data_IF_797394687039
#
_entry.id   IF_797394687039
#
_cell.length_a   1.000
_cell.length_b   1.000
_cell.length_c   1.000
_cell.angle_alpha   90.00
_cell.angle_beta   90.00
_cell.angle_gamma   90.00
#
_symmetry.space_group_name_H-M   'P 1'
#
loop_
_entity.id
_entity.type
_entity.pdbx_description
1 polymer ?
#
# COMPACT_ATOMS: atom_id res chain seq x y z
N UNK A 1 11.45 -17.03 0.09
CA UNK A 1 10.01 -16.71 0.58
C UNK A 1 10.07 -14.74 0.56
N UNK A 2 9.30 -14.35 -0.44
CA UNK A 2 9.28 -13.30 -0.75
C UNK A 2 8.98 -12.44 0.74
N UNK A 3 10.13 -11.61 1.17
CA UNK A 3 10.37 -10.86 2.25
C UNK A 3 9.57 -9.60 2.15
N UNK A 4 8.61 -8.91 3.29
CA UNK A 4 8.40 -7.78 3.01
C UNK A 4 9.28 -6.95 3.09
N UNK A 5 9.23 -5.68 2.89
CA UNK A 5 9.92 -4.37 2.76
C UNK A 5 9.27 -3.35 3.67
N UNK A 6 9.84 -3.80 4.95
CA UNK A 6 8.98 -3.10 5.90
C UNK A 6 9.89 -1.41 6.54
N UNK A 7 11.00 -1.81 6.66
CA UNK A 7 11.99 -0.43 6.56
C UNK A 7 11.92 0.60 5.41
N UNK A 8 11.88 -0.18 4.19
CA UNK A 8 11.47 0.90 2.90
C UNK A 8 10.57 0.98 3.00
N UNK A 9 9.13 1.31 4.34
CA UNK A 9 7.89 1.47 4.28
C UNK A 9 6.72 1.17 3.00
N UNK A 10 7.31 -0.27 2.67
CA UNK A 10 6.21 -1.15 2.46
C UNK A 10 4.45 -0.85 2.52
N UNK A 11 3.90 -0.24 1.24
CA UNK A 11 2.29 -0.54 1.68
C UNK A 11 1.52 -2.17 1.89
N UNK A 12 1.16 -1.99 2.56
CA UNK A 12 0.41 -3.46 2.48
C UNK A 12 -0.43 -4.11 1.40
N UNK A 13 -0.99 -3.49 0.63
CA UNK A 13 -1.73 -3.80 -0.76
C UNK A 13 -0.49 -3.94 -1.57
N UNK A 14 0.50 -3.68 -1.74
CA UNK A 14 1.82 -3.93 -2.34
C UNK A 14 2.34 -5.37 -1.85
N UNK A 15 2.92 -5.27 -0.66
CA UNK A 15 2.86 -6.24 -0.33
C UNK A 15 1.92 -7.53 -0.36
N UNK A 16 0.94 -8.07 -0.28
CA UNK A 16 -0.20 -8.75 -0.94
C UNK A 16 -0.19 -9.04 -2.02
N UNK A 17 0.11 -7.77 -3.20
CA UNK A 17 0.31 -7.97 -4.37
C UNK A 17 1.03 -8.69 -4.87
N UNK A 18 2.43 -8.37 -4.47
CA UNK A 18 3.75 -9.09 -5.01
C UNK A 18 3.60 -10.37 -4.87
N UNK A 19 2.88 -10.78 -3.27
CA UNK A 19 3.11 -12.06 -2.73
C UNK A 19 2.38 -12.76 -3.85
N UNK A 20 0.76 -12.57 -4.18
CA UNK A 20 -0.08 -13.03 -5.38
C UNK A 20 0.81 -13.53 -6.49
N UNK A 21 1.05 -12.12 -6.92
CA UNK A 21 1.82 -12.08 -8.59
C UNK A 21 3.17 -13.17 -8.33
N UNK A 22 4.29 -13.19 -7.64
CA UNK A 22 5.18 -14.46 -7.75
C UNK A 22 4.31 -15.75 -7.34
N UNK A 23 3.43 -16.05 -6.70
CA UNK A 23 2.87 -17.22 -6.22
C UNK A 23 1.99 -17.98 -7.30
N UNK A 24 1.79 -16.75 -8.79
CA UNK A 24 0.99 -17.50 -9.68
C UNK A 24 -0.52 -17.06 -9.50
N UNK A 25 -0.94 -16.70 -8.45
CA UNK A 25 -2.05 -15.89 -7.72
C UNK A 25 -2.66 -15.22 -9.03
N UNK A 26 -4.11 -15.70 -9.70
CA UNK A 26 -4.68 -14.87 -10.24
C UNK A 26 -5.67 -13.86 -10.12
N UNK A 27 -6.63 -14.46 -8.94
CA UNK A 27 -7.73 -12.97 -8.13
C UNK A 27 -6.65 -12.39 -7.15
N UNK A 28 -7.18 -10.68 -7.86
CA UNK A 28 -6.50 -9.65 -7.31
C UNK A 28 -7.66 -9.04 -6.39
N UNK A 29 -8.76 -9.74 -6.88
CA UNK A 29 -10.41 -8.74 -6.05
C UNK A 29 -10.15 -8.79 -4.64
N UNK A 30 -9.14 -9.12 -3.41
CA UNK A 30 -9.32 -8.61 -2.05
C UNK A 30 -8.23 -7.54 -2.00
N UNK A 31 -7.75 -6.89 -3.06
CA UNK A 31 -6.91 -5.81 -3.42
C UNK A 31 -6.91 -4.43 -4.25
N UNK A 32 -7.24 -5.03 -5.22
CA UNK A 32 -7.46 -4.35 -6.62
C UNK A 32 -9.46 -3.83 -7.02
N UNK A 33 -9.86 -3.05 -6.40
CA UNK A 33 -11.25 -2.50 -7.22
C UNK A 33 -11.67 -3.22 -8.31
N UNK A 34 -12.95 -3.06 -8.69
CA UNK A 34 -13.61 -2.94 -10.48
C UNK A 34 -12.79 -1.79 -11.19
N UNK A 35 -12.76 -0.46 -10.04
CA UNK A 35 -12.53 0.79 -11.31
C UNK A 35 -10.87 0.65 -11.28
N UNK A 36 -10.45 -0.63 -10.89
CA UNK A 36 -8.79 -0.36 -10.74
C UNK A 36 -7.83 0.51 -9.77
N UNK A 37 -8.41 0.66 -8.57
CA UNK A 37 -7.59 1.34 -7.41
C UNK A 37 -7.41 -0.02 -6.86
N UNK A 38 -6.89 0.75 -5.85
CA UNK A 38 -6.57 -0.51 -4.26
C UNK A 38 -8.04 -0.72 -3.84
N UNK A 39 -8.36 -1.44 -2.81
CA UNK A 39 -9.37 -1.77 -2.20
C UNK A 39 -9.65 -1.20 -1.37
N UNK A 40 -10.54 -0.67 -0.55
CA UNK A 40 -10.80 -0.44 0.66
C UNK A 40 -10.84 -1.50 1.87
N UNK A 41 -11.38 -2.41 1.86
CA UNK A 41 -11.55 -3.76 2.81
C UNK A 41 -10.72 -5.00 2.13
N UNK A 42 -9.62 -4.90 2.42
CA UNK A 42 -8.35 -6.12 2.68
C UNK A 42 -8.25 -7.03 3.07
N UNK A 43 -8.48 -8.11 2.23
CA UNK A 43 -8.39 -9.61 2.90
C UNK A 43 -7.06 -10.84 2.74
N UNK A 44 -6.74 -11.50 3.06
CA UNK A 44 -5.96 -12.29 2.39
C UNK A 44 -6.78 -13.26 1.99
N UNK A 45 -6.43 -13.72 0.84
CA UNK A 45 -7.34 -15.04 0.22
C UNK A 45 -7.02 -16.25 1.12
N UNK A 46 -7.72 -16.87 1.71
CA UNK A 46 -8.25 -18.35 1.81
C UNK A 46 -6.81 -19.29 1.44
N UNK A 47 -6.87 -19.44 0.24
CA UNK A 47 -6.06 -20.22 -1.14
C UNK A 47 -4.75 -19.51 -1.20
N UNK A 48 -4.15 -18.81 -0.34
CA UNK A 48 -2.83 -17.98 0.09
C UNK A 48 -2.38 -17.78 1.52
N UNK A 49 -3.85 -18.23 2.15
CA UNK A 49 -3.43 -17.69 3.91
C UNK A 49 -2.16 -18.47 4.29
N UNK A 50 -1.80 -19.68 3.91
CA UNK A 50 -0.73 -20.21 4.48
C UNK A 50 0.77 -19.69 3.81
N UNK A 51 0.80 -19.02 3.09
CA UNK A 51 2.05 -17.99 2.81
C UNK A 51 2.05 -16.99 3.84
N UNK A 52 1.19 -16.01 4.32
CA UNK A 52 1.10 -14.93 5.46
C UNK A 52 1.31 -15.80 6.51
N UNK A 53 1.20 -16.95 6.98
CA UNK A 53 1.32 -17.79 8.13
C UNK A 53 2.76 -17.87 8.24
N UNK A 54 3.46 -18.15 7.37
CA UNK A 54 4.67 -18.19 7.86
C UNK A 54 6.29 -17.11 7.63
N UNK A 55 5.09 -15.79 7.80
CA UNK A 55 5.72 -14.77 8.26
C UNK A 55 6.02 -14.34 9.60
N UNK A 56 6.56 -13.65 10.16
CA UNK A 56 7.11 -13.16 10.91
C UNK A 56 5.89 -12.34 11.24
N UNK A 57 5.03 -12.42 12.70
CA UNK A 57 4.02 -11.34 13.22
C UNK A 57 4.89 -9.80 13.21
N UNK A 58 5.50 -9.55 13.73
CA UNK A 58 6.15 -8.24 13.78
C UNK A 58 6.55 -7.39 11.92
N UNK A 59 6.84 -8.27 11.29
CA UNK A 59 6.65 -7.73 9.73
C UNK A 59 5.24 -7.16 9.39
N UNK A 60 4.58 -8.43 9.38
CA UNK A 60 2.83 -7.86 9.47
C UNK A 60 2.56 -6.84 10.21
N UNK A 61 2.40 -6.56 11.35
CA UNK A 61 2.23 -5.55 12.24
C UNK A 61 2.73 -4.17 11.37
N UNK A 62 3.83 -4.19 11.00
CA UNK A 62 5.24 -2.85 11.01
C UNK A 62 4.13 -2.78 8.93
N UNK A 63 4.11 -4.05 8.09
CA UNK A 63 3.19 -3.34 6.95
C UNK A 63 1.97 -2.94 7.57
N UNK A 64 1.08 -3.18 8.52
CA UNK A 64 -0.39 -2.21 9.05
C UNK A 64 0.45 -0.59 9.74
N UNK A 65 1.51 -0.41 10.31
CA UNK A 65 2.06 0.50 10.67
C UNK A 65 1.97 0.92 9.03
N UNK A 66 2.82 1.06 8.39
CA UNK A 66 3.23 1.53 6.85
C UNK A 66 2.32 1.86 6.17
N UNK A 67 0.87 0.90 5.97
CA UNK A 67 -0.37 1.42 6.19
C UNK A 67 -0.96 2.50 6.63
N UNK A 68 -0.80 3.09 8.06
CA UNK A 68 -1.31 4.12 8.50
C UNK A 68 -2.34 3.67 9.57
N UNK A 69 -2.80 2.36 9.98
CA UNK A 69 -3.60 1.56 11.14
C UNK A 69 -3.27 2.16 12.28
N UNK A 70 -1.96 2.56 12.36
CA UNK A 70 -1.39 3.52 13.83
C UNK A 70 -1.45 4.59 14.10
N UNK A 71 -1.73 5.78 12.97
CA UNK A 71 -2.07 6.69 12.60
C UNK A 71 -3.43 7.27 12.73
N UNK A 72 -3.81 8.32 14.05
CA UNK A 72 -4.92 9.04 13.90
C UNK A 72 -4.66 10.56 13.64
N UNK A 73 -4.90 10.99 12.32
CA UNK A 73 -4.91 12.20 12.47
C UNK A 73 -5.82 13.07 13.83
N UNK A 74 -5.78 13.65 14.35
CA UNK A 74 -6.01 14.78 15.02
C UNK A 74 -6.23 16.08 14.54
N UNK A 75 -7.23 16.47 13.78
CA UNK A 75 -7.37 18.11 13.40
C UNK A 75 -6.29 19.10 13.99
N UNK A 76 -5.89 18.46 15.09
CA UNK A 76 -4.54 19.09 16.00
C UNK A 76 -3.42 19.15 16.51
N UNK A 77 -3.03 17.95 15.87
CA UNK A 77 -1.69 17.86 15.44
C UNK A 77 -0.97 16.68 17.14
N UNK A 78 -2.28 16.27 17.70
CA UNK A 78 -1.77 15.57 18.99
C UNK A 78 -1.98 14.37 18.71
N UNK A 79 -0.75 13.68 18.73
CA UNK A 79 -0.72 11.49 18.67
C UNK A 79 -1.28 11.58 19.99
N UNK A 80 -2.78 10.83 20.12
CA UNK A 80 -3.51 10.11 21.04
C UNK A 80 -2.66 8.61 21.01
N UNK A 81 -1.57 8.12 21.99
CA UNK A 81 -1.95 7.10 22.66
C UNK A 81 -2.01 5.61 21.63
N UNK A 82 -0.66 5.05 21.78
CA UNK A 82 -0.47 3.63 21.66
C UNK A 82 -2.23 2.96 21.44
N UNK A 83 -2.98 2.90 20.41
CA UNK A 83 -4.36 2.02 20.25
C UNK A 83 -3.72 1.11 20.74
N UNK A 84 -5.14 0.19 21.60
CA UNK A 84 -4.34 -0.94 22.69
C UNK A 84 -3.73 -1.70 21.98
N UNK A 85 -2.72 -2.61 22.98
CA UNK A 85 -1.38 -3.31 21.94
C UNK A 85 -2.34 -3.85 21.07
N UNK A 86 -3.21 -4.86 21.72
CA UNK A 86 -3.89 -6.09 21.14
C UNK A 86 -4.71 -5.74 19.54
N UNK A 87 -5.17 -4.03 19.17
CA UNK A 87 -5.83 -4.07 18.38
C UNK A 87 -5.14 -4.38 17.17
N UNK A 88 -3.79 -4.82 16.51
CA UNK A 88 -2.91 -5.04 15.30
C UNK A 88 -2.71 -6.74 15.27
N UNK A 89 -3.35 -7.18 16.91
CA UNK A 89 -3.22 -8.61 16.36
C UNK A 89 -5.28 -8.74 16.19
N UNK A 90 -6.01 -7.80 16.52
CA UNK A 90 -7.13 -7.99 16.20
C UNK A 90 -7.37 -8.08 14.36
N UNK A 91 -6.50 -6.39 14.17
CA UNK A 91 -6.67 -5.99 12.56
C UNK A 91 -5.69 -7.17 11.76
N UNK A 92 -4.62 -7.58 12.49
CA UNK A 92 -4.09 -9.10 11.63
C UNK A 92 -5.20 -9.87 11.76
N UNK A 93 -5.74 -10.66 12.31
CA UNK A 93 -6.73 -11.90 12.52
C UNK A 93 -8.00 -11.33 11.62
N UNK A 94 -8.72 -10.23 11.07
CA UNK A 94 -9.43 -9.16 10.12
C UNK A 94 -8.88 -10.10 9.11
N UNK A 95 -7.33 -9.66 9.02
CA UNK A 95 -6.66 -9.74 7.37
C UNK A 95 -7.01 -11.02 7.24
N UNK A 96 -6.26 -11.98 8.32
CA UNK A 96 -5.86 -13.45 7.47
C UNK A 96 -7.35 -13.77 7.57
N UNK A 97 -7.94 -13.93 8.56
CA UNK A 97 -9.23 -14.68 8.54
C UNK A 97 -10.42 -14.12 8.69
N UNK A 98 -11.05 -13.56 7.57
CA UNK A 98 -11.99 -12.17 7.22
C UNK A 98 -13.70 -13.15 8.28
N UNK A 99 -14.01 -13.42 8.98
CA UNK A 99 -15.17 -13.91 9.37
C UNK A 99 -16.17 -13.27 9.27
N UNK A 100 -16.26 -11.18 9.55
CA UNK A 100 -17.48 -10.93 8.84
C UNK A 100 -17.42 -10.05 8.00
N UNK A 101 -18.69 -9.41 7.78
CA UNK A 101 -19.45 -8.97 6.27
C UNK A 101 -19.54 -7.10 7.13
N UNK A 102 -18.69 -6.25 6.23
CA UNK A 102 -17.92 -6.56 4.98
C UNK A 102 -16.46 -7.10 5.09
N UNK A 103 -16.06 -7.98 4.00
CA UNK A 103 -15.25 -8.94 4.32
C UNK A 103 -13.75 -8.70 4.60
N UNK A 104 -12.75 -8.30 5.61
CA UNK A 104 -11.69 -7.74 5.89
C UNK A 104 -11.50 -6.41 6.70
N UNK A 105 -10.40 -6.41 6.59
CA UNK A 105 -9.47 -5.13 7.40
C UNK A 105 -10.37 -3.97 6.08
N UNK A 106 -10.52 -3.30 6.96
CA UNK A 106 -10.89 -1.58 6.55
C UNK A 106 -9.66 -0.55 6.59
N UNK A 107 -9.43 -0.19 5.47
CA UNK A 107 -8.20 0.48 5.75
C UNK A 107 -8.57 2.30 5.66
N UNK A 108 -7.37 2.87 6.81
CA UNK A 108 -7.93 4.36 7.40
C UNK A 108 -8.21 5.23 5.58
N UNK A 109 -9.84 5.78 6.19
CA UNK A 109 -10.04 6.70 5.98
C UNK A 109 -9.68 7.70 5.04
N UNK A 110 -8.26 8.40 5.53
CA UNK A 110 -7.29 9.38 5.32
C UNK A 110 -6.75 8.99 3.91
N UNK A 111 -6.33 8.01 3.66
CA UNK A 111 -5.97 7.14 2.60
C UNK A 111 -6.71 7.31 1.21
N UNK A 112 -5.65 7.65 0.31
CA UNK A 112 -6.51 7.27 -1.06
C UNK A 112 -6.11 6.17 -1.39
N UNK A 113 -7.70 5.46 -2.49
CA UNK A 113 -7.25 4.42 -2.89
C UNK A 113 -6.54 4.14 -4.49
N UNK A 114 -6.24 5.44 -4.57
CA UNK A 114 -5.14 5.28 -5.92
C UNK A 114 -3.81 4.71 -5.97
N UNK A 115 -3.63 4.39 -7.17
CA UNK A 115 -2.22 3.55 -6.99
C UNK A 115 -1.62 4.81 -7.42
N UNK A 116 -0.35 5.31 -6.54
CA UNK A 116 0.36 6.39 -6.39
C UNK A 116 1.84 5.69 -6.58
N UNK A 117 2.76 6.47 -7.40
CA UNK A 117 4.26 6.05 -6.72
C UNK A 117 5.15 7.13 -7.75
N UNK A 118 6.64 6.79 -6.77
CA UNK A 118 7.45 7.65 -7.72
C UNK A 118 8.12 6.67 -8.21
N UNK A 119 8.43 7.12 -9.70
CA UNK A 119 9.56 6.51 -11.16
C UNK A 119 11.09 6.37 -10.60
N UNK A 120 11.42 7.43 -9.85
CA UNK A 120 12.67 7.38 -9.14
C UNK A 120 12.82 6.13 -8.83
N UNK A 121 11.81 6.38 -7.00
CA UNK A 121 12.27 4.92 -6.30
C UNK A 121 11.99 3.98 -6.75
N UNK A 122 11.19 3.76 -7.49
CA UNK A 122 10.70 2.49 -8.41
C UNK A 122 12.88 1.94 -8.84
N UNK A 123 12.51 3.10 -9.94
CA UNK A 123 14.19 2.31 -10.32
C UNK A 123 15.28 1.95 -9.33
N UNK A 124 15.21 3.03 -8.12
CA UNK A 124 16.15 2.41 -6.86
C UNK A 124 16.26 1.20 -6.71
N UNK A 125 14.66 0.86 -6.02
CA UNK A 125 14.11 -0.66 -5.52
C UNK A 125 14.35 -1.21 -6.64
N UNK A 126 14.33 -1.75 -7.80
CA UNK A 126 14.63 -2.74 -8.72
C UNK A 126 15.89 -3.05 -9.09
N UNK A 127 16.84 -1.47 -8.43
CA UNK A 127 18.57 -1.81 -9.05
C UNK A 127 18.86 -2.31 -7.37
N UNK A 128 18.44 -2.09 -6.07
CA UNK A 128 18.89 -2.49 -4.90
C UNK A 128 18.13 -4.04 -4.78
N UNK A 129 17.25 -4.12 -5.13
CA UNK A 129 16.16 -5.22 -4.65
C UNK A 129 15.73 -6.51 -5.73
N UNK A 130 15.96 -5.87 -6.81
CA UNK A 130 15.42 -6.31 -8.21
C UNK A 130 14.01 -6.49 -8.46
N UNK A 131 13.22 -5.53 -7.83
CA UNK A 131 11.62 -5.27 -7.80
C UNK A 131 11.29 -4.30 -7.04
N UNK A 132 10.15 -3.47 -7.28
CA UNK A 132 9.84 -2.48 -6.97
C UNK A 132 8.59 -2.43 -5.83
N UNK A 133 8.08 -2.28 -5.27
CA UNK A 133 7.04 -1.65 -4.54
C UNK A 133 6.24 -0.41 -3.84
N UNK A 134 5.09 -0.18 -3.68
CA UNK A 134 4.80 1.15 -3.25
C UNK A 134 4.90 1.05 -1.71
N UNK A 135 5.36 2.51 -1.38
CA UNK A 135 5.01 2.89 0.03
C UNK A 135 4.00 3.28 0.55
N UNK A 136 3.67 3.08 1.74
CA UNK A 136 2.35 3.82 2.72
C UNK A 136 1.96 5.21 2.72
N UNK A 137 3.19 5.71 2.80
CA UNK A 137 2.68 7.43 2.29
C UNK A 137 2.51 8.05 1.32
N UNK A 138 2.51 7.30 0.23
CA UNK A 138 2.24 7.80 -0.86
C UNK A 138 0.72 8.00 -1.28
N UNK A 139 -0.11 6.94 -0.40
CA UNK A 139 -1.29 7.07 -0.32
C UNK A 139 -1.87 8.09 0.41
N UNK A 140 -1.33 8.92 0.96
CA UNK A 140 -1.54 10.27 2.23
C UNK A 140 -1.02 11.67 1.68
N UNK A 141 0.20 11.50 0.67
CA UNK A 141 0.64 12.58 0.11
C UNK A 141 0.44 12.33 -1.53
N UNK A 142 0.85 13.89 -2.07
CA UNK A 142 1.04 13.89 -3.51
C UNK A 142 2.49 13.98 -4.14
N UNK A 143 3.71 13.92 -2.91
CA UNK A 143 4.78 13.93 -3.52
C UNK A 143 5.62 12.90 -2.48
N UNK A 144 6.23 12.27 -3.46
CA UNK A 144 7.85 11.37 -3.20
C UNK A 144 8.52 12.61 -1.98
N UNK A 145 8.85 12.27 -0.51
CA UNK A 145 9.82 13.27 0.25
C UNK A 145 11.12 12.44 0.37
N UNK A 146 11.71 11.35 -0.73
CA UNK A 146 13.33 11.01 -1.08
C UNK A 146 13.36 11.37 -1.97
N UNK A 147 12.78 12.21 -3.10
CA UNK A 147 13.30 12.66 -4.72
C UNK A 147 12.22 14.26 -4.54
N UNK A 148 11.29 14.97 -3.74
CA UNK A 148 11.13 15.70 -3.82
C UNK A 148 10.82 16.42 -5.15
N UNK A 149 9.64 15.29 -5.38
CA UNK A 149 8.59 15.37 -7.06
C UNK A 149 7.18 15.25 -6.96
N UNK A 150 6.57 15.46 -7.42
CA UNK A 150 4.90 14.82 -7.76
C UNK A 150 5.07 13.20 -8.08
N UNK A 151 3.99 12.61 -7.69
CA UNK A 151 4.02 11.46 -7.69
C UNK A 151 3.20 10.76 -8.98
N UNK A 152 3.61 10.17 -9.44
CA UNK A 152 2.49 9.77 -10.78
C UNK A 152 1.47 8.67 -10.08
N UNK A 153 0.36 8.96 -11.22
CA UNK A 153 -1.25 8.40 -10.26
C UNK A 153 -0.95 7.51 -12.33
N UNK A 154 -1.44 6.15 -11.55
CA UNK A 154 -2.19 5.02 -12.44
C UNK A 154 -3.61 5.72 -12.75
N UNK A 155 -4.00 5.90 -13.97
CA UNK A 155 -5.23 6.58 -14.53
C UNK A 155 -6.26 5.39 -13.92
N UNK A 156 -7.53 5.61 -13.53
CA UNK A 156 -8.32 4.66 -13.37
C UNK A 156 -8.59 3.64 -14.68
N UNK A 157 -8.98 2.47 -14.78
CA UNK A 157 -9.10 1.32 -15.59
C UNK A 157 -9.60 0.25 -15.30
N UNK A 158 -10.52 -0.24 -16.14
CA UNK A 158 -10.86 -1.81 -15.72
C UNK A 158 -9.47 -2.85 -14.77
N UNK A 159 -10.46 -3.19 -13.70
CA UNK A 159 -9.26 -4.09 -12.84
C UNK A 159 -8.37 -4.91 -13.65
N UNK A 160 -8.49 -5.80 -14.66
CA UNK A 160 -7.51 -6.17 -15.12
C UNK A 160 -6.32 -5.86 -15.78
N UNK A 161 -6.53 -4.75 -16.55
CA UNK A 161 -5.90 -3.77 -17.15
C UNK A 161 -5.14 -2.89 -15.70
N UNK A 162 -5.97 -2.38 -15.23
CA UNK A 162 -4.95 -1.89 -13.68
C UNK A 162 -3.73 -2.60 -12.80
N UNK A 163 -3.96 -4.22 -12.78
CA UNK A 163 -3.58 -5.12 -12.07
C UNK A 163 -2.10 -5.46 -13.10
N UNK A 164 -2.74 -5.61 -14.60
CA UNK A 164 -1.30 -5.89 -15.58
C UNK A 164 -0.20 -4.25 -15.38
N UNK A 165 -0.68 -3.28 -15.33
CA UNK A 165 -0.16 -1.75 -15.36
C UNK A 165 0.47 -1.87 -14.23
N UNK A 166 -0.23 -2.11 -12.90
CA UNK A 166 0.44 -2.38 -11.47
C UNK A 166 1.50 -3.18 -11.60
N UNK A 167 1.73 -4.42 -12.34
CA UNK A 167 2.87 -5.36 -13.02
C UNK A 167 4.25 -4.90 -13.22
N UNK A 168 3.67 -4.32 -14.51
CA UNK A 168 4.65 -3.12 -14.98
C UNK A 168 5.31 -1.90 -14.31
N UNK A 169 4.44 -1.52 -13.67
CA UNK A 169 5.23 -0.69 -12.54
C UNK A 169 6.09 -1.16 -11.72
N UNK A 170 5.68 -2.65 -11.09
CA UNK A 170 6.68 -2.54 -10.13
C UNK A 170 7.93 -3.80 -11.02
N UNK A 171 7.47 -3.96 -12.26
CA UNK A 171 9.05 -4.43 -13.28
C UNK A 171 9.91 -2.90 -13.31
N UNK A 172 9.48 -1.58 -13.47
CA UNK A 172 10.32 -0.74 -14.05
C UNK A 172 9.61 0.03 -15.27
N UNK A 173 8.66 -0.70 -15.79
CA UNK A 173 8.33 -0.60 -17.10
C UNK A 173 7.32 0.90 -17.23
N UNK A 174 7.69 1.71 -18.15
CA UNK A 174 6.54 2.88 -18.57
C UNK A 174 5.99 2.40 -19.25
N UNK A 175 4.89 3.41 -18.40
CA UNK A 175 3.03 3.33 -18.92
C UNK A 175 2.53 4.67 -19.57
N UNK A 176 1.75 4.65 -20.58
CA UNK A 176 1.14 5.41 -20.93
C UNK A 176 -0.30 6.18 -19.93
N UNK A 177 -0.45 5.32 -19.00
CA UNK A 177 -1.16 5.30 -18.33
C UNK A 177 -1.06 5.96 -17.14
N UNK A 178 0.01 6.65 -17.27
CA UNK A 178 0.20 7.28 -16.11
C UNK A 178 -0.29 8.99 -16.08
N UNK A 179 -0.08 9.55 -14.82
CA UNK A 179 -0.25 11.07 -14.80
C UNK A 179 0.68 11.73 -13.63
N UNK A 180 1.23 12.60 -13.80
CA UNK A 180 1.62 13.38 -12.71
C UNK A 180 0.56 14.12 -11.86
N UNK A 181 0.90 14.04 -11.11
CA UNK A 181 -0.17 15.34 -9.95
C UNK A 181 0.08 16.64 -10.14
N UNK A 182 -0.97 17.45 -10.61
CA UNK A 182 -1.04 18.65 -10.65
C UNK A 182 -1.52 19.19 -9.35
N UNK A 183 0.11 19.74 -8.71
CA UNK A 183 -0.07 20.08 -7.45
C UNK A 183 -0.53 21.42 -7.52
N UNK A 184 -1.69 22.07 -6.70
CA UNK A 184 -2.22 23.08 -6.49
C UNK A 184 -1.27 23.81 -4.85
N UNK A 185 -1.53 24.78 -5.12
CA UNK A 185 -0.68 25.74 -4.02
C UNK A 185 -0.83 25.40 -3.09
N UNK A 186 -1.87 25.06 -2.25
CA UNK A 186 -2.30 24.28 -1.24
C UNK A 186 -1.80 23.23 -1.06
N UNK A 187 -0.74 22.34 -1.80
CA UNK A 187 -0.18 21.10 -1.58
C UNK A 187 1.20 21.66 -1.26
N UNK A 188 1.49 22.35 -1.35
CA UNK A 188 3.15 22.99 -1.21
C UNK A 188 3.59 23.07 0.22
N UNK A 189 2.50 23.34 1.12
CA UNK A 189 2.16 23.49 2.13
C UNK A 189 2.22 22.25 3.32
N UNK A 190 2.20 21.23 3.27
CA UNK A 190 2.27 19.85 4.03
C UNK A 190 3.48 19.53 4.58
N UNK A 191 3.61 19.98 5.60
CA UNK A 191 5.12 19.89 6.22
C UNK A 191 5.39 18.26 6.45
N UNK A 192 6.35 18.09 6.42
CA UNK A 192 7.39 16.30 6.60
C UNK A 192 6.72 16.01 7.54
N UNK A 193 6.44 16.47 8.31
CA UNK A 193 6.50 16.28 10.11
C UNK A 193 5.38 14.91 10.29
N UNK A 194 5.61 14.15 9.21
CA UNK A 194 4.47 12.89 9.87
C UNK A 194 5.20 11.08 9.55
N UNK A 195 6.61 11.75 8.63
CA UNK A 195 7.43 9.95 8.59
C UNK A 195 8.54 10.09 9.36
N UNK A 196 9.01 11.01 10.52
CA UNK A 196 10.39 10.75 11.45
C UNK A 196 9.92 10.01 12.47
#
# INVERSE_FOLDING_TARGET
MLKPFTEQGEFIHSFIFRMQDTTGFKDFSNIVSTTGRWKEYIYIHKNTGFIFERHNESDLIQLLRNTGFDKKYTVQGRAQELTKPTKYLEDLQKLINPTSKPRGLMIPNFMSREVRFCKSCMNEFIKEYGTGFFKGHWQVSKYCNTHQIPLLLLKASAKNTSIQNIRRIIRGELLNEVQEFELKEEDLFVSPQLFA
#
